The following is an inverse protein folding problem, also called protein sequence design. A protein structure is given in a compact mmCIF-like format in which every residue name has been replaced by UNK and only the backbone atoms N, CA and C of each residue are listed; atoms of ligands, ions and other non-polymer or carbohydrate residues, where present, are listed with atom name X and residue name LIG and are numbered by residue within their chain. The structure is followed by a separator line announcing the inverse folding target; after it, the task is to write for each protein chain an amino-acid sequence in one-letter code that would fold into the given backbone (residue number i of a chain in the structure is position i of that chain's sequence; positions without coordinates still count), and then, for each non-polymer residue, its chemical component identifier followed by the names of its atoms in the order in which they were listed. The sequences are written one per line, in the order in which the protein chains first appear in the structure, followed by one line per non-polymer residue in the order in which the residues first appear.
data_IF_929746417483
#
_entry.id   IF_929746417483
#
_cell.length_a   1.000
_cell.length_b   1.000
_cell.length_c   1.000
_cell.angle_alpha   90.00
_cell.angle_beta   90.00
_cell.angle_gamma   90.00
#
_symmetry.space_group_name_H-M   'P 1'
#
loop_
_entity.id
_entity.type
_entity.pdbx_description
1 polymer ?
#
# COMPACT_ATOMS: atom_id res chain seq x y z
N UNK A 1 -17.90 -7.39 4.94
CA UNK A 1 -17.83 -6.35 3.57
C UNK A 1 -16.02 -6.82 3.39
N UNK A 2 -16.14 -7.43 1.72
CA UNK A 2 -14.38 -6.62 1.16
C UNK A 2 -14.04 -5.64 1.61
N UNK A 3 -12.72 -5.62 2.07
CA UNK A 3 -12.32 -4.06 1.91
C UNK A 3 -11.90 -3.37 0.67
N UNK A 4 -12.07 -1.94 -0.25
CA UNK A 4 -12.17 -1.24 -0.99
C UNK A 4 -10.99 -1.68 -1.95
N UNK A 5 -9.47 -1.89 -1.24
CA UNK A 5 -8.49 -1.68 -1.81
C UNK A 5 -7.19 -3.07 -1.20
N UNK A 6 -6.64 -3.76 -1.84
CA UNK A 6 -5.73 -4.81 -2.20
C UNK A 6 -4.27 -3.95 -2.31
N UNK A 7 -3.49 -3.92 -0.73
CA UNK A 7 -1.99 -2.93 -1.18
C UNK A 7 -1.35 -3.85 -0.88
N UNK A 8 0.28 -3.40 -1.57
CA UNK A 8 1.13 -4.12 -1.92
C UNK A 8 2.42 -3.06 -1.27
N UNK A 9 2.97 -3.43 -0.19
CA UNK A 9 3.81 -2.63 0.35
C UNK A 9 5.09 -3.19 -0.08
N UNK A 10 6.18 -2.24 -0.42
CA UNK A 10 7.93 -2.55 -0.40
C UNK A 10 8.30 -1.82 1.12
N UNK A 11 8.46 -3.08 1.88
CA UNK A 11 9.69 -2.29 3.46
C UNK A 11 10.64 -1.86 3.36
N UNK A 12 11.42 -3.10 3.06
CA UNK A 12 12.98 -2.58 2.61
C UNK A 12 13.83 -4.06 1.96
N UNK A 13 14.66 -3.67 1.49
CA UNK A 13 15.54 -4.38 0.69
C UNK A 13 16.57 -5.52 1.84
N UNK A 14 16.78 -6.65 2.13
CA UNK A 14 17.24 -7.66 2.38
C UNK A 14 18.55 -7.18 2.49
N UNK A 15 19.64 -7.93 2.88
CA UNK A 15 21.20 -7.90 2.48
C UNK A 15 21.55 -9.11 1.12
N UNK A 16 20.63 -9.80 0.82
CA UNK A 16 20.36 -11.03 -0.06
C UNK A 16 19.86 -10.44 -1.31
N UNK A 17 19.91 -9.14 -1.84
CA UNK A 17 18.94 -7.59 -2.59
C UNK A 17 17.53 -8.51 -2.94
N UNK A 18 16.46 -9.13 -1.83
CA UNK A 18 15.79 -9.65 -1.85
C UNK A 18 14.76 -8.97 -1.23
N UNK A 19 13.43 -8.29 -1.78
CA UNK A 19 12.79 -7.30 -1.61
C UNK A 19 12.06 -7.87 -0.40
N UNK A 20 11.35 -7.67 0.63
CA UNK A 20 10.67 -7.63 1.48
C UNK A 20 9.01 -6.71 1.76
N UNK A 21 8.24 -7.36 1.38
CA UNK A 21 7.20 -6.87 0.82
C UNK A 21 6.40 -7.68 2.14
N UNK A 22 4.78 -6.56 2.19
CA UNK A 22 3.68 -7.57 3.07
C UNK A 22 2.42 -6.63 2.03
N UNK A 23 1.07 -7.62 2.50
CA UNK A 23 0.04 -6.99 1.63
C UNK A 23 -1.07 -6.96 2.53
N UNK A 24 -1.74 -5.92 2.29
CA UNK A 24 -2.74 -5.66 3.44
C UNK A 24 -4.16 -5.56 2.66
N UNK A 25 -5.40 -5.51 3.68
CA UNK A 25 -6.80 -5.06 2.61
C UNK A 25 -6.82 -3.80 3.09
N UNK A 26 -7.07 -2.20 2.83
CA UNK A 26 -7.75 -0.94 3.25
C UNK A 26 -8.89 -0.82 2.38
N UNK A 27 -9.42 0.24 3.44
CA UNK A 27 -10.28 1.23 2.55
C UNK A 27 -9.95 2.91 2.57
N UNK A 28 -9.24 2.99 3.97
CA UNK A 28 -8.50 4.59 4.30
C UNK A 28 -7.18 4.62 3.79
N UNK A 29 -6.33 5.51 2.80
CA UNK A 29 -5.15 5.59 2.15
C UNK A 29 -4.28 6.33 2.99
N UNK A 30 -4.99 7.52 3.29
CA UNK A 30 -4.50 8.03 4.98
C UNK A 30 -4.06 7.24 6.04
N UNK A 31 -5.25 6.94 6.43
CA UNK A 31 -4.77 5.74 7.69
C UNK A 31 -3.99 4.95 7.56
N UNK A 32 -3.99 4.68 5.88
CA UNK A 32 -2.87 3.65 6.30
C UNK A 32 -1.94 3.78 6.40
N UNK A 33 -1.60 4.93 6.01
CA UNK A 33 -0.45 5.74 5.30
C UNK A 33 0.81 5.93 6.75
N UNK A 34 -0.14 6.69 7.93
CA UNK A 34 -0.16 6.61 9.28
C UNK A 34 0.75 5.72 10.10
N UNK A 35 0.04 4.58 9.83
CA UNK A 35 -0.13 2.87 10.27
C UNK A 35 1.96 2.42 9.38
N UNK A 36 1.38 2.73 8.33
CA UNK A 36 3.12 2.46 7.85
C UNK A 36 4.12 2.89 8.62
N UNK A 37 3.54 4.43 8.45
CA UNK A 37 4.61 5.58 9.14
C UNK A 37 4.84 5.15 10.74
N UNK A 38 4.14 4.68 11.36
CA UNK A 38 4.25 3.89 12.93
C UNK A 38 5.08 2.38 12.71
N UNK A 39 4.01 1.64 12.38
CA UNK A 39 5.06 0.02 11.94
C UNK A 39 5.92 -0.23 11.23
N UNK A 40 6.28 0.40 10.40
CA UNK A 40 7.03 0.27 9.57
C UNK A 40 7.78 1.17 9.16
N UNK A 41 8.29 2.32 9.65
CA UNK A 41 9.67 3.20 9.55
C UNK A 41 10.39 3.48 8.23
N UNK A 42 10.90 2.29 8.01
CA UNK A 42 11.63 2.06 6.70
C UNK A 42 10.93 1.63 5.55
N UNK A 43 9.61 1.98 5.41
CA UNK A 43 8.97 1.82 4.72
C UNK A 43 9.23 2.52 3.04
N UNK A 44 9.01 2.03 1.73
CA UNK A 44 9.60 2.51 0.49
C UNK A 44 8.15 3.32 -0.37
N UNK A 45 7.63 2.42 -0.87
CA UNK A 45 6.64 2.19 -1.46
C UNK A 45 5.59 1.24 -1.27
N UNK A 46 3.94 1.70 -2.15
CA UNK A 46 3.16 0.73 -1.87
C UNK A 46 2.14 0.96 -3.34
N UNK A 47 1.92 -0.22 -3.80
CA UNK A 47 0.82 -0.49 -5.08
C UNK A 47 -0.44 -0.37 -4.32
N UNK A 48 -1.90 0.20 -4.85
CA UNK A 48 -2.87 -0.20 -4.87
C UNK A 48 -3.73 -0.57 -5.79
N UNK A 49 -4.27 -1.89 -5.52
CA UNK A 49 -5.22 -2.56 -6.79
C UNK A 49 -6.58 -2.41 -6.57
N UNK A 50 -7.58 -2.63 -7.23
CA UNK A 50 -8.95 -2.47 -7.25
C UNK A 50 -9.36 -4.04 -6.29
N UNK A 51 -9.54 -4.19 -4.99
CA UNK A 51 -10.28 -5.28 -4.64
C UNK A 51 -12.32 -5.50 -4.82
N UNK A 52 -12.55 -4.79 -5.58
CA UNK A 52 -14.27 -4.93 -5.73
C UNK A 52 -14.62 -4.54 -7.24
N UNK A 53 -15.42 -5.28 -7.38
CA UNK A 53 -16.00 -5.18 -9.20
C UNK A 53 -15.09 -5.12 -10.04
N UNK A 54 -15.58 -5.48 -11.48
CA UNK A 54 -14.73 -5.55 -12.73
C UNK A 54 -13.44 -5.44 -12.63
N UNK A 55 -12.81 -3.89 -11.98
CA UNK A 55 -11.28 -3.59 -12.17
C UNK A 55 -10.75 -4.72 -10.47
N UNK A 56 -11.28 -5.53 -9.86
CA UNK A 56 -10.62 -6.37 -8.87
C UNK A 56 -8.90 -6.84 -9.70
N UNK A 57 -8.21 -7.04 -8.85
CA UNK A 57 -7.03 -6.94 -9.15
C UNK A 57 -6.19 -5.90 -10.30
N UNK A 58 -6.73 -5.22 -10.74
CA UNK A 58 -5.96 -4.30 -11.26
C UNK A 58 -5.15 -2.85 -10.42
N UNK A 59 -4.27 -2.94 -10.83
CA UNK A 59 -3.43 -1.85 -10.37
C UNK A 59 -4.02 -0.41 -10.32
N UNK A 60 -4.52 0.18 -9.32
CA UNK A 60 -5.07 1.77 -9.62
C UNK A 60 -4.36 2.99 -9.01
N UNK A 61 -3.60 3.00 -8.18
CA UNK A 61 -2.13 3.97 -8.00
C UNK A 61 -0.83 3.16 -7.31
N UNK A 62 0.10 4.41 -7.01
CA UNK A 62 1.24 3.83 -6.44
C UNK A 62 1.90 5.43 -5.57
N UNK A 63 2.12 4.96 -4.59
CA UNK A 63 2.30 6.03 -3.67
C UNK A 63 3.90 5.60 -2.93
N UNK A 64 5.15 6.61 -2.77
CA UNK A 64 5.66 6.37 -1.99
C UNK A 64 6.23 7.20 -0.69
N UNK A 65 7.01 7.04 0.25
CA UNK A 65 7.29 7.83 1.40
C UNK A 65 7.05 9.77 1.23
N UNK A 66 7.77 10.00 -0.18
CA UNK A 66 8.26 11.22 -0.14
C UNK A 66 6.37 11.77 -1.23
N UNK A 67 5.58 10.69 -1.81
CA UNK A 67 4.77 10.68 -2.49
C UNK A 67 2.96 10.43 -2.17
N UNK A 68 2.79 10.67 -1.05
CA UNK A 68 1.52 10.11 -0.58
C UNK A 68 0.52 10.09 -1.07
N UNK A 69 -0.41 9.62 -0.17
CA UNK A 69 -2.07 9.83 -0.73
C UNK A 69 -2.47 11.02 -0.10
N UNK A 70 -3.12 12.21 -1.09
CA UNK A 70 -3.48 13.54 -0.37
C UNK A 70 -5.07 12.82 -0.28
N UNK A 71 -5.94 12.26 -0.58
CA UNK A 71 -7.19 11.70 -0.18
C UNK A 71 -7.09 10.48 0.32
N UNK A 72 -8.53 10.17 1.34
CA UNK A 72 -8.83 8.96 2.04
C UNK A 72 -8.99 7.61 0.93
N UNK A 73 -9.29 8.26 -0.25
CA UNK A 73 -9.91 7.40 -1.34
C UNK A 73 -9.34 7.36 -2.52
N UNK A 74 -9.48 6.57 -3.41
CA UNK A 74 -8.72 6.38 -4.76
C UNK A 74 -10.14 6.87 -5.70
#
# INVERSE_FOLDING_TARGET
MAKKYKVIVKIRNNPDRSAYCVKYRVDDLLKFTSFLDEKWSGWKWFNVFSNTGNTKGTQIANFTKTNRPLNRFL
#
